data_IF_101972260275
#
_entry.id   IF_101972260275
#
_cell.length_a   1.000
_cell.length_b   1.000
_cell.length_c   1.000
_cell.angle_alpha   90.00
_cell.angle_beta   90.00
_cell.angle_gamma   90.00
#
_symmetry.space_group_name_H-M   'P 1'
#
loop_
_entity.id
_entity.type
_entity.pdbx_description
1 polymer ?
#
# COMPACT_ATOMS: atom_id res chain seq x y z
N UNK A 1 29.81 -4.68 11.06
CA UNK A 1 28.73 -3.04 11.35
C UNK A 1 27.52 -3.37 10.31
N UNK A 2 26.80 -3.10 11.34
CA UNK A 2 25.44 -3.63 11.03
C UNK A 2 24.63 -1.78 10.50
N UNK A 3 24.81 -2.09 9.20
CA UNK A 3 24.50 -0.28 8.59
C UNK A 3 22.41 -0.26 8.55
N UNK A 4 22.50 0.39 9.76
CA UNK A 4 20.62 0.60 10.17
C UNK A 4 20.38 2.02 8.94
N UNK A 5 19.69 0.86 7.63
CA UNK A 5 19.12 1.77 6.82
C UNK A 5 18.32 2.90 7.64
N UNK A 6 18.07 4.06 7.77
CA UNK A 6 16.98 4.79 8.60
C UNK A 6 16.82 5.57 6.58
N UNK A 7 16.10 4.87 6.11
CA UNK A 7 15.71 5.68 5.41
C UNK A 7 14.12 6.53 5.33
N UNK A 8 14.42 7.84 6.16
CA UNK A 8 13.47 8.36 6.41
C UNK A 8 12.61 9.13 5.26
N UNK A 9 12.00 8.41 4.54
CA UNK A 9 11.30 8.60 3.12
C UNK A 9 10.24 9.82 3.40
N UNK A 10 11.18 10.93 3.34
CA UNK A 10 9.90 12.02 2.73
C UNK A 10 8.83 11.27 1.48
N UNK A 11 7.49 11.41 2.13
CA UNK A 11 6.35 10.44 1.69
C UNK A 11 6.81 11.58 0.63
N UNK A 12 6.98 11.73 -0.52
CA UNK A 12 6.98 12.65 -1.77
C UNK A 12 5.43 12.69 -2.06
N UNK A 13 5.40 14.51 -1.26
CA UNK A 13 3.64 14.79 -2.01
C UNK A 13 2.58 14.67 -3.13
N UNK A 14 4.35 14.28 -4.04
CA UNK A 14 3.35 13.81 -5.06
C UNK A 14 2.66 12.30 -5.31
N UNK A 15 3.02 11.84 -4.28
CA UNK A 15 2.22 10.13 -4.68
C UNK A 15 0.71 10.75 -4.31
N UNK A 16 0.24 11.23 -3.29
CA UNK A 16 -1.14 11.95 -2.29
C UNK A 16 -2.03 12.02 -3.65
N UNK A 17 -3.17 11.05 -3.35
CA UNK A 17 -4.07 11.64 -4.71
C UNK A 17 -3.96 10.71 -5.95
N UNK A 18 -2.94 10.18 -6.12
CA UNK A 18 -2.62 9.30 -7.40
C UNK A 18 -3.23 7.62 -7.15
N UNK A 19 -3.64 7.02 -8.06
CA UNK A 19 -3.87 5.40 -8.06
C UNK A 19 -2.78 4.51 -7.62
N UNK A 20 -3.07 3.46 -6.91
CA UNK A 20 -2.15 2.57 -6.83
C UNK A 20 -3.17 1.42 -7.80
N UNK A 21 -2.74 0.74 -8.73
CA UNK A 21 -3.45 -0.06 -9.23
C UNK A 21 -2.14 -1.54 -9.16
N UNK A 22 -2.84 -2.72 -8.84
CA UNK A 22 -2.75 -3.90 -9.04
C UNK A 22 -1.92 -4.55 -10.70
N UNK A 23 -1.03 -5.01 -10.57
CA UNK A 23 0.00 -6.09 -11.51
C UNK A 23 -0.95 -7.62 -11.39
N UNK A 24 -0.97 -8.00 -10.12
CA UNK A 24 -1.40 -9.35 -10.47
C UNK A 24 -3.07 -9.38 -9.72
N UNK A 25 -3.90 -10.89 -10.49
CA UNK A 25 -4.87 -11.27 -9.65
C UNK A 25 -4.45 -11.45 -7.92
N UNK A 26 -5.70 -11.52 -7.35
CA UNK A 26 -5.78 -12.10 -5.71
C UNK A 26 -5.04 -11.10 -5.00
N UNK A 27 -4.15 -9.53 -5.18
CA UNK A 27 -3.77 -8.88 -4.54
C UNK A 27 -4.57 -8.67 -3.01
N UNK A 28 -3.77 -8.92 -1.82
CA UNK A 28 -4.32 -8.68 -0.66
C UNK A 28 -4.58 -6.72 -0.30
N UNK A 29 -5.26 -6.86 0.48
CA UNK A 29 -5.51 -5.66 1.07
C UNK A 29 -6.01 -5.70 2.76
N UNK A 30 -5.19 -4.94 3.23
CA UNK A 30 -5.71 -5.66 4.87
C UNK A 30 -6.04 -3.99 6.05
N UNK A 31 -7.13 -4.38 6.80
CA UNK A 31 -7.60 -3.08 7.29
C UNK A 31 -6.90 -2.16 8.59
N UNK A 32 -5.99 -3.15 8.90
CA UNK A 32 -4.93 -2.50 9.99
C UNK A 32 -3.26 -2.61 8.65
N UNK A 33 -2.56 -1.49 9.28
CA UNK A 33 -0.89 -1.03 9.19
C UNK A 33 -0.05 -2.60 9.03
N UNK A 34 -0.53 -3.27 8.94
CA UNK A 34 -0.14 -5.35 9.31
C UNK A 34 -0.24 -6.30 8.13
N UNK A 35 0.81 -7.34 8.08
CA UNK A 35 0.87 -8.22 7.07
C UNK A 35 0.25 -9.81 7.97
N UNK A 36 -0.42 -9.58 8.49
CA UNK A 36 -0.94 -10.84 9.12
C UNK A 36 -2.15 -11.22 8.51
N UNK A 37 -2.21 -12.47 8.05
CA UNK A 37 -3.82 -12.84 7.58
C UNK A 37 -4.95 -12.33 7.88
N UNK A 38 -5.40 -12.43 9.21
CA UNK A 38 -6.56 -12.12 10.43
C UNK A 38 -6.85 -10.91 9.95
N UNK A 39 -5.81 -9.89 9.56
CA UNK A 39 -5.93 -8.51 9.39
C UNK A 39 -6.18 -8.64 7.45
N UNK A 40 -6.58 -9.33 7.11
CA UNK A 40 -6.64 -8.92 5.13
C UNK A 40 -8.33 -9.03 5.60
N UNK A 41 -8.63 -7.48 4.58
CA UNK A 41 -10.28 -7.50 4.19
C UNK A 41 -10.90 -7.79 2.88
N UNK A 42 -9.49 -8.46 1.62
CA UNK A 42 -10.08 -9.02 0.86
C UNK A 42 -8.54 -8.98 0.16
N UNK A 43 -9.19 -9.57 -1.32
CA UNK A 43 -8.35 -9.15 -2.29
C UNK A 43 -8.66 -8.00 -3.93
N UNK A 44 -7.84 -7.32 -4.58
CA UNK A 44 -7.97 -6.63 -5.67
C UNK A 44 -7.36 -7.14 -7.10
N UNK A 45 -7.93 -7.63 -7.91
CA UNK A 45 -7.18 -7.96 -9.11
C UNK A 45 -6.60 -7.20 -10.03
N UNK A 46 -5.85 -7.63 -10.98
CA UNK A 46 -5.11 -7.09 -12.32
C UNK A 46 -5.81 -5.92 -12.63
N UNK A 47 -5.56 -4.39 -13.12
CA UNK A 47 -6.02 -3.25 -13.38
C UNK A 47 -6.75 -2.64 -12.45
N UNK A 48 -7.21 -3.45 -11.40
CA UNK A 48 -7.93 -2.44 -10.71
C UNK A 48 -7.34 -2.06 -9.26
N UNK A 49 -7.36 -0.72 -8.50
CA UNK A 49 -6.63 -0.03 -7.98
C UNK A 49 -7.57 1.09 -6.47
N UNK A 50 -6.82 1.52 -6.00
CA UNK A 50 -7.00 2.55 -4.58
C UNK A 50 -6.34 3.85 -4.49
N UNK A 51 -7.21 4.90 -4.58
CA UNK A 51 -6.42 6.31 -4.40
C UNK A 51 -5.77 6.21 -3.19
N UNK A 52 -4.50 6.67 -3.48
CA UNK A 52 -3.58 6.61 -2.18
C UNK A 52 -3.38 8.20 -1.36
N UNK A 53 -3.71 7.65 -0.43
CA UNK A 53 -3.54 8.97 0.95
C UNK A 53 -2.23 9.14 1.58
N UNK A 54 -1.49 8.19 2.01
CA UNK A 54 0.01 8.16 1.87
C UNK A 54 0.66 6.82 2.36
N UNK A 55 2.07 6.89 2.31
CA UNK A 55 2.87 5.28 2.41
C UNK A 55 2.99 5.82 4.10
N UNK A 56 3.22 4.07 4.49
CA UNK A 56 3.53 3.88 5.55
C UNK A 56 4.42 2.57 6.19
N UNK A 57 5.22 2.64 6.69
CA UNK A 57 6.53 1.33 7.03
C UNK A 57 5.74 0.60 8.49
N UNK A 58 6.04 -0.82 7.56
CA UNK A 58 5.07 -1.78 8.59
C UNK A 58 5.96 -2.86 8.60
N UNK A 59 6.73 -2.81 9.75
CA UNK A 59 7.77 -4.25 10.19
C UNK A 59 8.81 -3.56 8.82
N UNK A 60 9.52 -2.98 8.34
CA UNK A 60 10.55 -3.12 7.19
C UNK A 60 9.82 -2.83 6.00
N UNK A 61 8.96 -3.16 5.52
CA UNK A 61 8.60 -3.01 4.41
C UNK A 61 6.89 -1.84 4.35
N UNK A 62 7.47 -0.99 2.80
CA UNK A 62 6.10 0.05 2.78
C UNK A 62 5.02 -0.26 2.23
N UNK A 63 4.22 0.54 2.75
CA UNK A 63 2.75 -0.01 2.63
C UNK A 63 2.03 1.65 2.22
N UNK A 64 0.90 1.20 1.11
CA UNK A 64 0.00 2.85 1.06
C UNK A 64 -1.37 2.64 1.96
N UNK A 65 -1.38 3.48 2.69
CA UNK A 65 -2.77 3.47 2.94
C UNK A 65 -3.77 4.14 1.81
N UNK A 66 -4.98 3.76 1.78
CA UNK A 66 -5.64 4.39 0.19
C UNK A 66 -6.83 4.52 1.05
N UNK A 67 -7.68 4.99 0.49
CA UNK A 67 -9.26 4.99 0.63
C UNK A 67 -10.01 4.80 -0.54
N UNK A 68 -11.67 4.38 -0.55
CA UNK A 68 -12.55 3.49 -1.20
C UNK A 68 -13.38 4.84 -1.38
N UNK A 69 -14.32 4.56 -2.20
CA UNK A 69 -15.07 5.71 -2.24
C UNK A 69 -16.56 5.74 -1.73
N UNK A 70 -16.37 4.68 -0.41
CA UNK A 70 -17.19 5.29 0.45
C UNK A 70 -16.72 5.51 1.92
N UNK A 71 -15.52 6.05 1.86
CA UNK A 71 -14.68 6.54 3.04
C UNK A 71 -14.30 5.57 3.48
N UNK A 72 -14.27 4.14 3.17
CA UNK A 72 -13.31 3.26 3.99
C UNK A 72 -11.17 3.26 4.01
N UNK A 73 -10.95 3.08 5.05
CA UNK A 73 -9.41 3.22 4.80
C UNK A 73 -8.83 1.58 4.73
N UNK A 74 -7.98 1.15 3.67
CA UNK A 74 -7.27 0.06 3.86
C UNK A 74 -5.80 0.14 3.37
N UNK A 75 -5.58 -1.31 3.61
CA UNK A 75 -3.52 -0.74 3.70
C UNK A 75 -3.13 -1.96 2.40
N UNK A 76 -2.64 -1.36 1.25
CA UNK A 76 -2.19 -2.75 0.22
C UNK A 76 -0.47 -2.08 0.08
N UNK A 77 0.23 -2.87 -0.64
CA UNK A 77 1.46 -3.35 -0.71
C UNK A 77 1.70 -2.15 -1.50
N UNK A 78 3.09 -1.47 -1.24
CA UNK A 78 3.93 -0.30 -2.26
C UNK A 78 5.14 -1.11 -2.72
N UNK A 79 5.50 -2.22 -2.81
CA UNK A 79 6.32 -2.77 -3.44
C UNK A 79 5.84 -2.53 -4.93
N UNK A 80 7.02 -1.87 -5.92
CA UNK A 80 6.81 -2.03 -7.32
C UNK A 80 6.46 -3.14 -8.47
N UNK A 81 7.34 -4.38 -7.65
CA UNK A 81 6.64 -5.50 -8.61
C UNK A 81 5.31 -6.30 -8.56
N UNK A 82 4.49 -5.83 -7.85
CA UNK A 82 3.12 -6.04 -7.18
C UNK A 82 2.52 -4.99 -7.74
N UNK A 83 2.70 -3.69 -7.75
CA UNK A 83 1.54 -2.57 -7.70
C UNK A 83 2.28 -1.72 -8.76
N UNK A 84 1.98 -0.49 -9.70
CA UNK A 84 2.07 0.77 -10.08
C UNK A 84 1.24 1.86 -9.56
N UNK A 85 1.91 2.84 -9.81
CA UNK A 85 0.92 4.11 -9.49
C UNK A 85 0.68 5.05 -10.71
N UNK A 86 -0.53 5.18 -10.93
CA UNK A 86 -0.96 6.33 -12.00
C UNK A 86 -1.80 7.83 -11.15
#
# INVERSE_FOLDING_TARGET
SYVKFSKKGTVDASIVGKHVVSKVNNLRFYDAPSWQDKDVVGTVDAGEGFRINRKVMVNGSPQFRVHTSKGETYYITANEVYVFIK
#
